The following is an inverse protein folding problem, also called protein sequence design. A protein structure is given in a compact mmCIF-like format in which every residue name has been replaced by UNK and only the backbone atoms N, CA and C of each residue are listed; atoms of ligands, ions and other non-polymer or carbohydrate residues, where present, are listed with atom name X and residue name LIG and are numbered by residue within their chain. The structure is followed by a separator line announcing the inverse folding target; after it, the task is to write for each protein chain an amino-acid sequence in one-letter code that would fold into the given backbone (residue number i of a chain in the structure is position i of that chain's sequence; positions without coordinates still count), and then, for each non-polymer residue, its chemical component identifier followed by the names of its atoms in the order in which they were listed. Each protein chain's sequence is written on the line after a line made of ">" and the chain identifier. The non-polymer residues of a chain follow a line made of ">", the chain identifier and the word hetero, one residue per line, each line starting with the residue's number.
data_IF_117027210769
#
_entry.id   IF_117027210769
#
_cell.length_a   1.000
_cell.length_b   1.000
_cell.length_c   1.000
_cell.angle_alpha   90.00
_cell.angle_beta   90.00
_cell.angle_gamma   90.00
#
_symmetry.space_group_name_H-M   'P 1'
#
loop_
_entity.id
_entity.type
_entity.pdbx_description
1 polymer ?
#
# COMPACT_ATOMS: atom_id res chain seq x y z
N UNK A 1 68.12 -22.85 -1.37
CA UNK A 1 67.09 -22.46 -0.76
C UNK A 1 66.94 -22.96 0.23
N UNK A 2 66.42 -22.80 1.42
CA UNK A 2 66.91 -23.30 2.80
C UNK A 2 65.00 -23.89 2.94
N UNK A 3 65.36 -25.48 3.36
CA UNK A 3 63.97 -25.86 3.33
C UNK A 3 63.27 -25.69 4.49
N UNK A 4 63.63 -24.45 5.67
CA UNK A 4 63.03 -24.09 6.31
C UNK A 4 62.43 -22.77 5.73
N UNK A 5 63.08 -22.00 4.72
CA UNK A 5 62.32 -20.91 4.10
C UNK A 5 61.24 -21.74 3.49
N UNK A 6 61.14 -22.97 2.65
CA UNK A 6 60.01 -23.16 1.69
C UNK A 6 59.04 -23.51 2.50
N UNK A 7 59.23 -23.89 4.13
CA UNK A 7 58.01 -24.95 4.65
C UNK A 7 57.22 -23.60 5.30
N UNK A 8 57.92 -22.20 5.35
CA UNK A 8 57.50 -21.30 6.15
C UNK A 8 56.50 -20.44 4.87
N UNK A 9 56.70 -20.44 4.32
CA UNK A 9 56.02 -20.14 2.57
C UNK A 9 54.88 -20.69 2.02
N UNK A 10 54.92 -22.00 2.57
CA UNK A 10 53.85 -22.75 2.90
C UNK A 10 52.63 -23.04 3.30
N UNK A 11 52.96 -22.93 5.03
CA UNK A 11 52.27 -22.48 6.13
C UNK A 11 51.81 -20.94 5.84
N UNK A 12 52.29 -19.84 5.07
CA UNK A 12 51.97 -18.77 4.99
C UNK A 12 50.68 -18.90 3.94
N UNK A 13 50.98 -19.42 2.78
CA UNK A 13 50.20 -19.78 1.96
C UNK A 13 48.71 -20.28 2.06
N UNK A 14 48.88 -21.33 2.89
CA UNK A 14 47.94 -22.17 3.42
C UNK A 14 46.84 -21.01 4.50
N UNK A 15 47.56 -19.97 5.64
CA UNK A 15 47.13 -18.91 6.13
C UNK A 15 46.08 -18.26 5.52
N UNK A 16 46.50 -17.98 3.93
CA UNK A 16 46.34 -17.04 3.50
C UNK A 16 45.00 -17.75 2.84
N UNK A 17 45.16 -18.61 2.16
CA UNK A 17 44.13 -19.64 1.14
C UNK A 17 43.24 -19.81 2.24
N UNK A 18 43.22 -19.99 3.74
CA UNK A 18 42.02 -20.30 4.64
C UNK A 18 41.26 -18.91 4.88
N UNK A 19 41.98 -17.54 4.98
CA UNK A 19 41.25 -16.28 5.58
C UNK A 19 40.78 -16.33 4.39
N UNK A 20 41.18 -16.09 2.90
CA UNK A 20 40.51 -15.78 1.82
C UNK A 20 39.19 -16.04 1.60
N UNK A 21 38.66 -17.76 2.07
CA UNK A 21 37.78 -18.88 1.82
C UNK A 21 37.00 -18.10 2.80
N UNK A 22 36.94 -17.82 4.16
CA UNK A 22 36.52 -16.84 5.46
C UNK A 22 35.92 -15.71 4.85
N UNK A 23 36.80 -14.71 4.15
CA UNK A 23 36.06 -13.54 3.99
C UNK A 23 35.57 -13.47 2.74
N UNK A 24 35.56 -14.91 1.78
CA UNK A 24 34.91 -15.20 0.62
C UNK A 24 33.65 -15.54 0.89
N UNK A 25 33.23 -16.63 1.81
CA UNK A 25 32.06 -17.04 2.46
C UNK A 25 31.19 -16.15 3.40
N UNK A 26 31.62 -15.23 4.01
CA UNK A 26 31.56 -14.27 5.23
C UNK A 26 30.47 -13.10 3.69
N UNK A 27 31.47 -13.31 2.44
CA UNK A 27 30.60 -11.61 1.45
C UNK A 27 29.51 -12.30 0.91
N UNK A 28 29.77 -13.34 0.35
CA UNK A 28 28.44 -14.39 -0.18
C UNK A 28 27.77 -14.86 0.09
N UNK A 29 27.66 -15.00 1.91
CA UNK A 29 26.40 -15.32 2.70
C UNK A 29 25.57 -13.82 2.99
N UNK A 30 26.78 -12.53 3.44
CA UNK A 30 26.21 -11.69 3.70
C UNK A 30 25.05 -11.15 2.13
N UNK A 31 25.88 -11.10 1.05
CA UNK A 31 25.65 -10.94 -0.18
C UNK A 31 24.28 -11.51 -0.33
N UNK A 32 23.70 -13.00 -0.22
CA UNK A 32 22.61 -13.38 -0.32
C UNK A 32 21.26 -13.10 0.53
N UNK A 33 21.87 -12.67 1.82
CA UNK A 33 21.04 -12.42 2.61
C UNK A 33 20.48 -11.01 2.33
N UNK A 34 21.21 -10.10 1.84
CA UNK A 34 20.98 -8.82 1.80
C UNK A 34 19.76 -8.73 -0.14
N UNK A 35 20.43 -9.34 -0.84
CA UNK A 35 19.61 -9.87 -2.25
C UNK A 35 18.36 -10.37 -1.77
N UNK A 36 18.36 -11.16 -0.88
CA UNK A 36 16.71 -11.93 -0.58
C UNK A 36 15.96 -10.62 -0.08
N UNK A 37 16.21 -9.75 0.81
CA UNK A 37 15.95 -9.11 1.51
C UNK A 37 15.13 -7.87 0.32
N UNK A 38 16.02 -6.98 -0.14
CA UNK A 38 15.72 -5.75 -1.32
C UNK A 38 15.05 -6.64 -2.60
N UNK A 39 15.27 -8.18 -3.00
CA UNK A 39 14.15 -8.88 -3.62
C UNK A 39 12.74 -8.41 -3.26
N UNK A 40 12.23 -9.22 -1.84
CA UNK A 40 11.37 -9.10 -0.67
C UNK A 40 10.72 -7.47 -0.83
N UNK A 41 11.75 -6.67 -0.32
CA UNK A 41 11.35 -4.96 -0.39
C UNK A 41 10.65 -4.93 -1.46
N UNK A 42 11.42 -4.54 -2.65
CA UNK A 42 10.93 -4.61 -4.14
C UNK A 42 9.83 -4.82 -4.13
N UNK A 43 9.48 -6.45 -4.13
CA UNK A 43 7.90 -6.51 -4.25
C UNK A 43 7.11 -6.01 -3.48
N UNK A 44 7.20 -5.97 -1.85
CA UNK A 44 6.55 -5.19 -1.21
C UNK A 44 6.07 -3.81 -1.58
N UNK A 45 7.45 -3.03 -1.73
CA UNK A 45 6.94 -1.36 -1.98
C UNK A 45 6.35 -1.52 -3.62
N UNK A 46 6.25 -2.23 -4.66
CA UNK A 46 5.50 -2.46 -5.61
C UNK A 46 3.70 -2.43 -5.33
N UNK A 47 3.57 -3.62 -4.26
CA UNK A 47 2.34 -3.52 -4.00
C UNK A 47 2.11 -2.58 -3.64
N UNK A 48 2.27 -1.85 -1.95
CA UNK A 48 2.07 -0.46 -1.66
C UNK A 48 1.80 0.42 -2.45
N UNK A 49 2.89 0.55 -3.64
CA UNK A 49 2.71 1.88 -4.42
C UNK A 49 1.17 1.94 -5.24
N UNK A 50 0.92 0.69 -5.89
CA UNK A 50 0.02 0.41 -6.54
C UNK A 50 -1.77 0.56 -5.88
N UNK A 51 -1.47 0.19 -4.44
CA UNK A 51 -2.23 0.11 -3.31
C UNK A 51 -2.81 1.37 -3.14
N UNK A 52 -1.60 2.19 -2.88
CA UNK A 52 -1.41 3.55 -2.45
C UNK A 52 -2.31 4.81 -3.27
N UNK A 53 -2.36 4.45 -4.64
CA UNK A 53 -2.56 5.26 -5.99
C UNK A 53 -3.93 4.96 -6.09
N UNK A 54 -4.43 4.15 -5.87
CA UNK A 54 -5.45 3.61 -5.56
C UNK A 54 -6.49 4.21 -4.94
N UNK A 55 -6.14 4.04 -3.18
CA UNK A 55 -6.73 4.08 -2.19
C UNK A 55 -6.68 5.78 -2.04
N UNK A 56 -5.32 6.42 -2.07
CA UNK A 56 -5.67 7.71 -2.88
C UNK A 56 -6.41 8.37 -3.43
N UNK A 57 -7.30 8.14 -4.90
CA UNK A 57 -8.23 8.76 -5.46
C UNK A 57 -9.28 8.32 -4.64
N UNK A 58 -9.30 7.45 -4.18
CA UNK A 58 -10.85 7.10 -3.22
C UNK A 58 -11.03 7.74 -2.19
N UNK A 59 -9.90 8.18 -1.39
CA UNK A 59 -10.14 8.71 -0.24
C UNK A 59 -9.96 10.52 -0.49
N UNK A 60 -9.10 10.75 -1.56
CA UNK A 60 -9.27 12.40 -1.88
C UNK A 60 -10.80 13.11 -1.93
N UNK A 61 -11.86 11.55 -3.22
CA UNK A 61 -12.78 11.95 -3.47
C UNK A 61 -13.87 12.03 -2.33
N UNK A 62 -13.74 11.24 -1.03
CA UNK A 62 -14.73 11.12 0.44
C UNK A 62 -13.75 12.25 0.69
N UNK A 63 -13.15 12.54 1.13
CA UNK A 63 -12.36 13.43 1.87
C UNK A 63 -13.51 14.83 1.22
N UNK A 64 -13.47 15.35 -0.22
CA UNK A 64 -13.93 16.13 -0.76
C UNK A 64 -15.68 16.30 -0.66
N UNK A 65 -16.52 14.89 -0.38
CA UNK A 65 -17.63 15.26 0.05
C UNK A 65 -18.20 15.35 1.86
N UNK A 66 -16.86 14.85 2.42
CA UNK A 66 -16.75 15.62 3.76
C UNK A 66 -16.70 17.06 4.09
N UNK A 67 -16.01 17.29 2.89
CA UNK A 67 -15.34 18.82 3.17
C UNK A 67 -17.10 19.79 3.08
N UNK A 68 -17.52 19.07 1.78
CA UNK A 68 -18.73 19.57 1.35
C UNK A 68 -20.13 19.39 1.73
N UNK A 69 -20.03 18.28 2.96
CA UNK A 69 -20.69 18.44 3.45
C UNK A 69 -20.86 19.50 5.30
N UNK A 70 -20.06 19.93 5.20
CA UNK A 70 -19.51 20.61 6.59
C UNK A 70 -20.27 22.41 5.86
N UNK A 71 -20.09 22.47 4.46
CA UNK A 71 -20.34 23.70 3.91
C UNK A 71 -21.68 23.52 3.92
N UNK A 72 -22.86 22.99 3.38
CA UNK A 72 -24.20 22.73 3.86
C UNK A 72 -24.75 22.94 4.98
N UNK A 73 -24.42 23.19 6.08
CA UNK A 73 -24.36 23.99 7.37
C UNK A 73 -25.36 22.88 8.20
N UNK A 74 -26.09 23.36 9.27
CA UNK A 74 -26.77 22.54 10.31
C UNK A 74 -28.34 21.91 9.96
N UNK A 75 -28.59 22.34 9.28
CA UNK A 75 -29.90 22.17 9.00
C UNK A 75 -30.36 21.33 7.67
N UNK A 76 -29.32 21.46 7.18
CA UNK A 76 -29.56 19.99 5.71
C UNK A 76 -29.27 18.58 7.12
N UNK A 77 -30.47 17.86 6.56
CA UNK A 77 -30.52 16.37 7.10
C UNK A 77 -30.06 15.59 6.44
N UNK A 78 -28.80 14.95 6.55
CA UNK A 78 -28.42 13.84 5.84
C UNK A 78 -28.49 12.36 6.58
N UNK A 79 -28.55 11.18 5.56
CA UNK A 79 -29.00 9.71 6.46
C UNK A 79 -27.93 9.62 7.55
N UNK A 80 -27.52 9.21 8.19
CA UNK A 80 -26.53 9.32 9.43
C UNK A 80 -25.03 8.30 8.68
N UNK A 81 -25.85 7.09 8.28
CA UNK A 81 -25.38 6.25 6.90
C UNK A 81 -23.38 6.80 6.46
N UNK A 82 -24.29 8.17 6.02
CA UNK A 82 -23.57 8.92 4.74
C UNK A 82 -22.21 9.62 5.69
N UNK A 83 -22.72 10.05 6.63
CA UNK A 83 -21.70 11.06 8.26
C UNK A 83 -20.70 9.74 8.19
N UNK A 84 -21.24 8.43 8.68
CA UNK A 84 -20.27 7.07 8.99
C UNK A 84 -19.25 6.60 7.98
N UNK A 85 -19.81 6.73 6.79
CA UNK A 85 -19.31 6.48 5.77
C UNK A 85 -17.99 7.87 5.52
N UNK A 86 -18.41 8.93 5.35
CA UNK A 86 -17.52 9.74 5.32
C UNK A 86 -16.05 10.00 6.25
N UNK A 87 -16.81 9.98 7.42
CA UNK A 87 -15.73 9.86 8.67
C UNK A 87 -14.59 8.58 8.20
N UNK A 88 -14.91 7.77 7.95
CA UNK A 88 -14.13 6.67 7.28
C UNK A 88 -13.52 7.01 6.06
N UNK A 89 -13.02 7.75 5.77
CA UNK A 89 -12.93 8.70 4.44
C UNK A 89 -11.26 7.92 4.38
N UNK A 90 -10.54 8.54 5.54
CA UNK A 90 -9.21 8.04 5.64
C UNK A 90 -8.68 7.18 5.44
N UNK A 91 -9.35 6.11 5.36
CA UNK A 91 -9.02 4.39 5.54
C UNK A 91 -10.04 4.41 3.83
N UNK A 92 -10.20 5.37 3.05
CA UNK A 92 -10.45 4.50 1.71
C UNK A 92 -11.50 3.61 1.25
N UNK A 93 -12.40 3.63 2.24
CA UNK A 93 -13.08 2.90 2.53
C UNK A 93 -12.74 1.16 2.30
N UNK A 94 -12.00 0.96 3.03
CA UNK A 94 -11.10 -0.24 2.71
C UNK A 94 -11.89 -1.37 2.44
N UNK A 95 -12.35 -2.35 1.24
CA UNK A 95 -12.67 -3.80 1.11
C UNK A 95 -12.02 -4.71 2.11
N UNK A 96 -11.07 -4.70 2.45
CA UNK A 96 -9.94 -5.85 3.06
C UNK A 96 -10.85 -5.20 4.73
N UNK A 97 -10.50 -4.33 5.42
CA UNK A 97 -11.23 -4.08 6.33
C UNK A 97 -12.60 -4.27 6.69
N UNK A 98 -13.26 -4.31 5.89
CA UNK A 98 -14.90 -4.15 5.66
C UNK A 98 -15.19 -5.80 5.87
N UNK A 99 -14.18 -6.67 5.51
CA UNK A 99 -14.12 -8.13 5.07
C UNK A 99 -13.09 -9.04 5.86
N UNK A 100 -12.42 -8.03 6.97
CA UNK A 100 -11.39 -8.56 7.69
C UNK A 100 -12.37 -9.86 8.51
N UNK A 101 -13.36 -10.00 9.27
CA UNK A 101 -14.16 -10.55 9.84
C UNK A 101 -14.77 -12.05 8.87
N UNK A 102 -14.60 -12.07 7.43
CA UNK A 102 -15.11 -12.93 6.68
C UNK A 102 -14.91 -13.73 5.82
N UNK A 103 -13.00 -14.09 5.78
CA UNK A 103 -12.30 -14.36 5.06
C UNK A 103 -10.95 -14.64 5.87
N UNK A 104 -10.68 -15.90 5.81
CA UNK A 104 -8.90 -16.53 6.23
C UNK A 104 -7.72 -15.66 5.16
N UNK A 105 -7.00 -15.07 5.46
CA UNK A 105 -6.20 -14.28 4.85
C UNK A 105 -5.54 -15.26 3.62
N UNK A 106 -5.81 -16.97 3.67
CA UNK A 106 -5.32 -17.62 2.72
C UNK A 106 -6.27 -18.24 1.64
N UNK A 107 -7.39 -17.33 1.91
CA UNK A 107 -8.32 -17.63 0.30
C UNK A 107 -8.02 -15.88 -0.51
N UNK A 108 -7.14 -15.11 0.05
CA UNK A 108 -6.94 -13.72 -0.93
C UNK A 108 -5.87 -14.00 -1.85
N UNK A 109 -7.03 -14.07 -3.28
CA UNK A 109 -6.06 -14.28 -4.55
C UNK A 109 -4.97 -13.19 -4.78
N UNK A 110 -4.49 -13.06 -6.22
CA UNK A 110 -3.03 -11.83 -6.39
C UNK A 110 -3.85 -10.71 -5.95
N UNK A 111 -3.17 -9.49 -5.94
CA UNK A 111 -3.10 -8.26 -5.74
C UNK A 111 -3.65 -7.92 -6.05
N UNK A 112 -4.01 -8.02 -7.83
CA UNK A 112 -5.03 -7.73 -8.67
C UNK A 112 -6.28 -7.88 -8.55
N UNK A 113 -6.64 -8.53 -7.70
CA UNK A 113 -8.25 -9.52 -7.57
C UNK A 113 -8.40 -8.37 -6.18
N UNK A 114 -7.59 -8.57 -5.46
CA UNK A 114 -7.66 -7.47 -3.97
C UNK A 114 -8.03 -5.81 -4.48
N UNK A 115 -7.56 -5.35 -5.71
CA UNK A 115 -7.39 -4.32 -6.02
C UNK A 115 -8.72 -4.06 -7.01
N UNK A 116 -9.25 -4.78 -7.92
CA UNK A 116 -10.37 -4.91 -8.16
C UNK A 116 -11.55 -4.96 -7.41
N UNK A 117 -11.81 -5.84 -6.05
CA UNK A 117 -12.35 -5.72 -5.52
C UNK A 117 -12.74 -4.76 -4.46
N UNK A 118 -11.81 -3.58 -4.50
CA UNK A 118 -11.58 -2.59 -3.43
C UNK A 118 -11.79 -1.56 -4.97
N UNK A 119 -11.32 -1.62 -5.70
CA UNK A 119 -12.26 -0.68 -6.95
C UNK A 119 -13.73 -0.39 -7.02
N UNK A 120 -14.29 -2.06 -6.84
CA UNK A 120 -16.04 -2.31 -6.94
C UNK A 120 -16.17 -1.18 -6.37
N UNK A 121 -16.21 -2.16 -4.91
CA UNK A 121 -16.65 -1.51 -3.43
C UNK A 121 -16.38 -0.09 -3.21
N UNK A 122 -15.01 0.50 -3.66
CA UNK A 122 -15.40 2.08 -3.22
C UNK A 122 -16.40 3.08 -4.72
N UNK A 123 -16.62 2.42 -5.65
CA UNK A 123 -16.88 2.61 -6.96
C UNK A 123 -18.64 2.47 -6.21
N UNK A 124 -18.79 1.53 -5.83
CA UNK A 124 -20.45 1.51 -4.90
C UNK A 124 -20.90 2.22 -3.91
N UNK A 125 -20.14 2.64 -3.18
CA UNK A 125 -20.10 3.53 -1.80
C UNK A 125 -19.96 5.14 -2.77
N UNK A 126 -19.11 5.37 -3.29
CA UNK A 126 -18.96 6.70 -3.98
C UNK A 126 -20.34 7.29 -4.74
N UNK A 127 -20.96 5.87 -5.66
CA UNK A 127 -22.63 5.98 -6.57
C UNK A 127 -23.40 6.73 -5.15
N UNK A 128 -23.72 6.23 -4.13
CA UNK A 128 -24.27 6.31 -2.98
C UNK A 128 -24.11 7.61 -2.47
N UNK A 129 -23.26 7.92 -1.74
CA UNK A 129 -22.66 9.54 -1.72
C UNK A 129 -23.37 10.20 -2.70
N UNK A 130 -22.92 10.08 -3.87
CA UNK A 130 -22.92 10.86 -5.15
C UNK A 130 -24.87 10.71 -5.36
N UNK A 131 -25.42 9.95 -4.98
CA UNK A 131 -26.88 10.02 -5.62
C UNK A 131 -27.57 10.74 -4.47
N UNK A 132 -26.95 10.94 -3.38
CA UNK A 132 -27.38 11.24 -2.19
C UNK A 132 -27.31 13.05 -1.49
N UNK A 133 -25.81 13.46 -2.36
CA UNK A 133 -25.18 14.54 -1.86
C UNK A 133 -25.51 15.41 -3.01
N UNK A 134 -25.29 14.92 -4.25
CA UNK A 134 -25.00 15.81 -5.72
C UNK A 134 -26.18 16.87 -5.73
N UNK A 135 -28.02 16.03 -5.37
CA UNK A 135 -28.49 17.01 -5.87
C UNK A 135 -28.82 18.58 -4.45
N UNK A 136 -28.26 18.04 -3.43
CA UNK A 136 -28.51 18.84 -2.18
C UNK A 136 -27.53 20.20 -2.27
N UNK A 137 -26.10 19.72 -2.77
CA UNK A 137 -25.28 20.61 -2.93
C UNK A 137 -25.18 21.60 -4.68
N UNK A 138 -26.08 21.11 -5.35
CA UNK A 138 -26.59 21.71 -6.84
C UNK A 138 -27.46 22.65 -6.00
N UNK A 139 -28.42 22.75 -5.80
CA UNK A 139 -29.74 23.31 -4.57
C UNK A 139 -28.97 24.06 -3.84
N UNK A 140 -27.63 23.91 -3.31
CA UNK A 140 -27.23 24.87 -1.98
C UNK A 140 -26.01 25.67 -3.09
N UNK A 141 -26.27 25.63 -4.29
CA UNK A 141 -25.53 26.24 -5.12
C UNK A 141 -23.69 26.02 -5.15
N UNK A 142 -23.35 24.76 -4.48
CA UNK A 142 -21.82 24.45 -4.49
C UNK A 142 -21.69 23.64 -5.85
N UNK A 143 -20.55 24.45 -6.43
CA UNK A 143 -20.36 23.29 -7.33
C UNK A 143 -19.50 22.07 -7.17
N UNK A 144 -20.01 21.11 -8.01
CA UNK A 144 -19.42 19.71 -7.23
C UNK A 144 -19.03 18.90 -8.84
N UNK A 145 -18.96 19.75 -9.84
CA UNK A 145 -18.58 19.43 -11.27
C UNK A 145 -16.99 19.29 -11.62
N UNK A 146 -16.00 19.30 -10.70
CA UNK A 146 -14.75 19.24 -10.45
C UNK A 146 -14.18 17.94 -11.19
N UNK A 147 -13.95 17.80 -12.34
CA UNK A 147 -12.62 16.96 -13.08
C UNK A 147 -12.46 15.47 -11.96
N UNK A 148 -11.69 16.24 -10.73
CA UNK A 148 -11.18 15.63 -9.91
C UNK A 148 -12.10 14.47 -9.18
N UNK A 149 -13.19 14.66 -9.23
CA UNK A 149 -14.56 13.78 -8.24
C UNK A 149 -14.99 12.48 -9.35
N UNK A 150 -14.43 12.28 -10.53
CA UNK A 150 -15.10 11.07 -11.07
C UNK A 150 -13.73 9.92 -11.14
N UNK A 151 -14.31 9.08 -10.76
CA UNK A 151 -12.90 7.44 -10.97
C UNK A 151 -13.51 6.54 -11.73
#
# INVERSE_FOLDING_TARGET
>A
MNEQDEMQDEDTLEIASKTWKRSMNAVSTQGFREGREDGSMSVYQEGFDKGYVDAFKISFILGAYKGFLKQLGKDVKFPEEIKIMLDQSKKGMCYLCANESTKPLDGYKNIDEIRNCQREHAQKIIKIIKDIMDPLLNESKIDVTSSYLNL
#
